data_IF_250681978042
#
_entry.id   IF_250681978042
#
_cell.length_a   1.000
_cell.length_b   1.000
_cell.length_c   1.000
_cell.angle_alpha   90.00
_cell.angle_beta   90.00
_cell.angle_gamma   90.00
#
_symmetry.space_group_name_H-M   'P 1'
#
loop_
_entity.id
_entity.type
_entity.pdbx_description
1 polymer ?
#
# COMPACT_ATOMS: atom_id res chain seq x y z
N UNK A 1 -26.30 -50.16 -29.42
CA UNK A 1 -25.42 -51.28 -29.83
C UNK A 1 -24.30 -50.36 -29.85
N UNK A 2 -23.04 -50.67 -29.63
CA UNK A 2 -21.89 -50.10 -29.99
C UNK A 2 -21.31 -48.70 -29.73
N UNK A 3 -20.76 -48.69 -28.24
CA UNK A 3 -19.03 -48.13 -28.24
C UNK A 3 -17.61 -48.01 -29.24
N UNK A 4 -17.55 -46.53 -29.45
CA UNK A 4 -16.15 -46.94 -29.51
C UNK A 4 -15.32 -45.49 -29.38
N UNK A 5 -14.28 -45.23 -28.56
CA UNK A 5 -13.76 -44.22 -27.75
C UNK A 5 -12.23 -44.00 -28.76
N UNK A 6 -11.79 -43.54 -27.66
CA UNK A 6 -10.21 -42.65 -27.79
C UNK A 6 -9.98 -41.37 -28.62
N UNK A 7 -8.98 -40.47 -27.69
CA UNK A 7 -8.47 -40.40 -26.63
C UNK A 7 -8.08 -39.22 -26.10
N UNK A 8 -7.74 -39.14 -25.03
CA UNK A 8 -7.20 -37.71 -24.37
C UNK A 8 -5.42 -37.76 -25.07
N UNK A 9 -5.29 -36.80 -25.60
CA UNK A 9 -3.25 -36.40 -25.63
C UNK A 9 -3.19 -34.80 -24.41
N UNK A 10 -2.69 -35.33 -23.00
CA UNK A 10 -2.21 -34.40 -22.32
C UNK A 10 -0.87 -33.72 -22.99
N UNK A 11 -0.49 -32.15 -23.14
CA UNK A 11 0.69 -31.92 -23.09
C UNK A 11 0.98 -31.35 -21.63
N UNK A 12 2.71 -31.87 -21.19
CA UNK A 12 3.13 -30.99 -20.03
C UNK A 12 3.94 -30.03 -20.87
N UNK A 13 3.46 -29.04 -20.47
CA UNK A 13 4.70 -27.73 -20.40
C UNK A 13 5.57 -27.87 -19.43
N UNK A 14 7.29 -28.51 -19.09
CA UNK A 14 7.51 -28.25 -18.39
C UNK A 14 8.16 -26.92 -18.41
N UNK A 15 8.77 -25.58 -18.05
CA UNK A 15 9.18 -24.83 -17.38
C UNK A 15 10.29 -24.60 -16.85
N UNK A 16 11.54 -24.49 -17.11
CA UNK A 16 12.74 -24.84 -16.33
C UNK A 16 12.98 -23.51 -16.21
N UNK A 17 13.09 -23.47 -14.41
CA UNK A 17 13.54 -22.20 -13.78
C UNK A 17 15.44 -22.53 -13.60
N UNK A 18 16.08 -21.43 -14.45
CA UNK A 18 16.92 -21.18 -14.60
C UNK A 18 17.38 -20.25 -13.59
N UNK A 19 17.77 -20.71 -12.08
CA UNK A 19 18.36 -20.00 -11.10
C UNK A 19 20.10 -20.04 -11.76
N UNK A 20 20.80 -19.10 -11.20
CA UNK A 20 22.20 -18.96 -11.07
C UNK A 20 22.74 -19.27 -9.63
N UNK A 21 22.92 -20.36 -9.43
CA UNK A 21 23.26 -21.13 -8.04
C UNK A 21 25.17 -21.69 -8.19
N UNK A 22 25.75 -20.13 -7.55
CA UNK A 22 27.05 -20.85 -6.90
C UNK A 22 26.77 -21.48 -6.17
N UNK A 23 27.56 -22.32 -6.30
CA UNK A 23 27.57 -23.75 -5.11
C UNK A 23 28.80 -22.73 -4.30
N UNK A 24 28.59 -22.70 -3.14
CA UNK A 24 29.24 -22.82 -1.67
C UNK A 24 28.52 -21.71 -0.63
N UNK A 25 27.62 -22.40 0.72
CA UNK A 25 27.64 -21.68 1.85
C UNK A 25 26.81 -22.58 2.44
N UNK A 26 27.25 -23.59 3.12
CA UNK A 26 26.52 -24.52 4.57
C UNK A 26 26.23 -23.30 5.74
N UNK A 27 25.12 -23.06 5.32
CA UNK A 27 24.25 -21.69 6.60
C UNK A 27 22.62 -21.89 6.49
N UNK A 28 22.65 -22.96 6.94
CA UNK A 28 21.53 -23.39 7.92
C UNK A 28 21.58 -22.62 9.12
N UNK A 29 21.37 -21.71 8.68
CA UNK A 29 21.62 -19.96 9.74
C UNK A 29 20.27 -20.62 10.25
N UNK A 30 20.04 -20.71 11.70
CA UNK A 30 19.51 -20.39 12.43
C UNK A 30 19.28 -18.92 12.54
N UNK A 31 17.78 -18.12 12.19
CA UNK A 31 17.72 -16.72 12.15
C UNK A 31 17.90 -16.93 13.73
N UNK A 32 18.81 -15.82 14.35
CA UNK A 32 18.93 -15.46 15.39
C UNK A 32 17.44 -14.99 16.29
N UNK A 33 17.23 -15.62 17.84
CA UNK A 33 16.23 -14.72 17.81
C UNK A 33 15.88 -14.08 18.14
N UNK A 34 14.81 -12.88 18.20
CA UNK A 34 14.70 -11.32 18.33
C UNK A 34 15.23 -10.71 19.95
N UNK A 35 16.51 -10.67 19.58
CA UNK A 35 17.13 -10.10 21.06
C UNK A 35 16.07 -8.84 21.92
N UNK A 36 15.39 -9.05 22.46
CA UNK A 36 14.86 -8.09 23.69
C UNK A 36 15.60 -7.18 23.78
N UNK A 37 15.43 -5.79 23.67
CA UNK A 37 16.90 -4.71 24.22
C UNK A 37 15.97 -3.89 25.11
N UNK A 38 16.87 -3.53 26.26
CA UNK A 38 16.79 -2.58 27.13
C UNK A 38 16.63 -3.20 28.74
N UNK A 39 16.06 -3.02 29.40
CA UNK A 39 15.50 -3.07 30.96
C UNK A 39 15.05 -4.14 30.86
N UNK A 40 15.10 -5.14 31.61
CA UNK A 40 14.22 -6.46 31.70
C UNK A 40 12.67 -6.10 32.62
N UNK A 41 11.92 -4.90 32.79
CA UNK A 41 11.09 -4.54 32.85
C UNK A 41 10.29 -3.72 32.31
N UNK A 42 9.02 -3.27 31.99
CA UNK A 42 8.65 -2.39 31.16
C UNK A 42 8.42 -1.04 31.61
N UNK A 43 9.04 -0.35 31.13
CA UNK A 43 8.75 1.40 31.57
C UNK A 43 7.36 1.74 31.90
N UNK A 44 7.35 1.95 33.40
CA UNK A 44 6.42 2.58 33.94
C UNK A 44 5.78 3.96 33.80
N UNK A 45 4.71 4.46 33.37
CA UNK A 45 4.91 5.93 32.74
C UNK A 45 3.72 6.86 33.92
N UNK A 46 3.63 7.76 34.44
CA UNK A 46 2.58 8.04 35.66
C UNK A 46 1.38 8.24 35.48
N UNK A 47 0.69 8.70 33.78
CA UNK A 47 -0.47 8.54 33.71
C UNK A 47 -0.45 8.89 31.85
N UNK A 48 -1.47 8.18 31.88
CA UNK A 48 -2.41 7.97 30.30
C UNK A 48 -2.74 9.29 30.02
N UNK A 49 -2.11 10.17 28.82
CA UNK A 49 -3.06 10.97 28.17
C UNK A 49 -3.85 10.66 27.03
N UNK A 50 -3.26 10.17 26.24
CA UNK A 50 -4.13 9.61 25.02
C UNK A 50 -3.10 8.46 23.30
N UNK A 51 -3.70 8.51 22.74
CA UNK A 51 -3.33 7.59 21.88
C UNK A 51 -2.71 8.88 21.19
N UNK A 52 -3.01 9.97 20.61
CA UNK A 52 -2.81 11.23 19.82
C UNK A 52 -1.46 11.69 20.61
N UNK A 53 -1.04 11.83 21.59
CA UNK A 53 0.28 12.03 21.89
C UNK A 53 1.01 10.98 22.06
N UNK A 54 0.85 9.78 22.27
CA UNK A 54 1.47 8.64 22.65
C UNK A 54 2.14 7.96 21.79
N UNK A 55 1.00 7.33 21.02
CA UNK A 55 1.09 6.34 19.43
C UNK A 55 1.47 7.12 18.32
N UNK A 56 0.65 8.22 18.07
CA UNK A 56 0.88 8.76 16.71
C UNK A 56 1.70 10.01 16.69
N UNK A 57 3.35 9.93 16.39
CA UNK A 57 3.82 10.60 16.23
C UNK A 57 4.09 10.93 14.62
N UNK A 58 3.40 10.35 13.81
CA UNK A 58 2.74 11.41 12.60
C UNK A 58 1.98 10.13 11.89
N UNK A 59 1.33 10.68 10.34
CA UNK A 59 0.36 9.78 10.17
C UNK A 59 0.81 8.79 9.33
N UNK A 60 2.00 8.48 8.81
CA UNK A 60 2.44 7.70 8.42
C UNK A 60 2.83 7.03 8.82
N UNK A 61 2.87 6.62 9.97
CA UNK A 61 3.59 5.79 11.35
C UNK A 61 2.46 4.53 11.37
N UNK A 62 1.38 5.09 11.73
CA UNK A 62 -0.06 4.38 12.19
C UNK A 62 -0.20 3.00 12.08
N UNK A 63 0.58 2.80 10.78
CA UNK A 63 0.30 1.29 10.13
C UNK A 63 1.29 0.22 11.01
N UNK A 64 2.62 0.89 11.27
CA UNK A 64 3.44 0.17 12.20
C UNK A 64 3.93 0.41 13.40
N UNK A 65 3.29 0.90 13.64
CA UNK A 65 3.58 2.04 14.94
C UNK A 65 4.11 0.95 16.32
N UNK A 66 2.97 -0.51 15.95
CA UNK A 66 3.15 -1.84 17.26
C UNK A 66 4.15 -2.26 16.98
N UNK A 67 5.24 -2.22 16.10
CA UNK A 67 5.71 -3.36 15.67
C UNK A 67 7.42 -3.19 16.78
N UNK A 68 7.56 -2.17 17.37
CA UNK A 68 8.61 -2.05 18.29
C UNK A 68 8.19 -3.41 19.38
N UNK A 69 6.83 -3.17 19.31
CA UNK A 69 6.54 -3.96 20.88
C UNK A 69 6.67 -5.96 20.66
N UNK A 70 7.75 -5.85 19.61
CA UNK A 70 8.20 -7.22 19.73
C UNK A 70 10.08 -7.15 20.56
N UNK A 71 10.38 -6.43 20.45
CA UNK A 71 11.89 -6.21 21.17
C UNK A 71 11.61 -5.49 22.26
N UNK A 72 10.32 -5.06 22.73
CA UNK A 72 10.14 -4.37 24.28
C UNK A 72 10.37 -5.27 25.26
N UNK A 73 10.65 -5.20 26.30
CA UNK A 73 10.58 -6.26 27.99
C UNK A 73 9.45 -6.78 27.90
N UNK A 74 8.86 -7.72 28.71
CA UNK A 74 7.86 -8.63 28.66
C UNK A 74 7.52 -8.24 29.40
N UNK A 75 5.96 -8.05 29.55
CA UNK A 75 5.30 -8.07 31.24
C UNK A 75 5.65 -9.05 32.36
N UNK A 76 5.77 -8.55 33.02
CA UNK A 76 6.47 -9.41 34.51
C UNK A 76 4.86 -9.06 35.00
N UNK A 77 5.08 -10.12 36.57
CA UNK A 77 4.03 -9.83 37.85
C UNK A 77 4.28 -8.29 38.56
N UNK A 78 4.96 -7.59 38.19
CA UNK A 78 5.52 -6.49 38.67
C UNK A 78 4.43 -5.20 38.77
N UNK A 79 3.99 -5.14 37.72
CA UNK A 79 2.74 -4.51 37.07
C UNK A 79 1.05 -4.73 36.98
N UNK A 80 0.64 -4.36 37.72
CA UNK A 80 -0.86 -4.92 37.80
C UNK A 80 -2.29 -4.56 36.77
N UNK A 81 -2.31 -4.67 35.63
CA UNK A 81 -3.14 -4.21 34.54
C UNK A 81 -4.55 -4.40 35.07
N UNK A 82 -5.26 -3.23 34.91
CA UNK A 82 -6.74 -3.28 35.35
C UNK A 82 -7.45 -3.00 34.29
N UNK A 83 -6.89 -2.16 33.02
CA UNK A 83 -7.56 -1.87 32.12
C UNK A 83 -6.25 -2.02 31.13
N UNK A 84 -7.05 -1.75 29.32
CA UNK A 84 -5.60 -1.56 28.24
C UNK A 84 -6.20 -0.73 27.26
N UNK A 85 -5.45 0.29 26.74
CA UNK A 85 -5.89 0.76 25.44
C UNK A 85 -5.08 0.55 24.48
N UNK A 86 -5.85 0.19 23.34
CA UNK A 86 -5.75 0.15 21.91
C UNK A 86 -6.10 1.42 21.31
N UNK A 87 -4.89 1.66 20.70
CA UNK A 87 -4.44 3.02 19.93
C UNK A 87 -4.50 1.90 18.26
N UNK A 88 -5.42 2.29 17.46
CA UNK A 88 -5.54 1.86 15.97
C UNK A 88 -5.80 2.87 14.70
N UNK A 89 -5.73 2.43 13.87
CA UNK A 89 -6.30 3.48 12.60
C UNK A 89 -6.98 2.81 11.87
N UNK A 90 -7.81 2.97 11.29
CA UNK A 90 -9.18 2.35 10.00
C UNK A 90 -9.19 2.66 8.42
N UNK A 91 -9.88 2.61 8.00
CA UNK A 91 -10.08 3.05 6.78
C UNK A 91 -11.73 2.81 6.84
N UNK A 92 -12.21 4.49 7.09
CA UNK A 92 -14.07 3.92 6.79
C UNK A 92 -14.38 4.71 5.93
N UNK A 93 -15.19 4.21 4.96
CA UNK A 93 -16.19 4.94 3.72
C UNK A 93 -16.81 5.75 4.17
N UNK A 94 -17.24 6.65 3.71
CA UNK A 94 -18.32 8.31 4.07
C UNK A 94 -18.84 7.85 2.93
N UNK A 95 -20.58 8.33 3.10
CA UNK A 95 -21.29 8.43 2.22
C UNK A 95 -21.45 9.02 0.65
N UNK A 96 -20.49 9.58 0.53
CA UNK A 96 -20.29 9.80 -0.71
C UNK A 96 -19.18 8.64 -1.28
N UNK A 97 -18.78 7.99 -1.30
CA UNK A 97 -18.09 6.84 -1.67
C UNK A 97 -16.93 7.03 -1.71
N UNK A 98 -16.44 8.21 -0.82
CA UNK A 98 -14.71 8.13 -0.61
C UNK A 98 -14.43 7.54 0.97
N UNK A 99 -12.95 7.67 1.16
CA UNK A 99 -12.75 7.00 1.83
C UNK A 99 -11.68 7.68 3.29
N UNK A 100 -11.74 7.72 4.43
CA UNK A 100 -11.24 8.28 5.38
C UNK A 100 -9.98 7.71 6.54
N UNK A 101 -9.08 7.67 6.67
CA UNK A 101 -8.17 7.17 7.46
C UNK A 101 -8.35 8.07 8.67
N UNK A 102 -9.57 6.15 9.95
CA UNK A 102 -10.04 7.41 11.27
C UNK A 102 -8.74 6.87 12.21
N UNK A 103 -8.70 7.67 13.08
CA UNK A 103 -7.82 7.24 14.20
C UNK A 103 -8.43 6.96 15.45
N UNK A 104 -8.60 5.98 16.01
CA UNK A 104 -9.60 5.15 17.16
C UNK A 104 -8.19 4.70 18.76
N UNK A 105 -9.06 5.06 19.96
CA UNK A 105 -8.87 4.68 20.97
C UNK A 105 -9.69 3.91 21.64
N UNK A 106 -9.38 3.14 21.42
CA UNK A 106 -10.39 2.08 22.63
C UNK A 106 -9.84 1.59 23.44
N UNK A 107 -10.69 0.83 24.47
CA UNK A 107 -10.73 0.54 25.67
C UNK A 107 -10.59 -0.88 26.07
N UNK A 108 -10.06 -1.71 26.71
CA UNK A 108 -10.62 -3.10 27.24
C UNK A 108 -10.65 -3.07 28.74
N UNK A 109 -11.66 -4.05 29.64
CA UNK A 109 -11.69 -3.72 30.97
C UNK A 109 -11.55 -5.39 31.46
N UNK A 110 -12.30 -6.45 30.30
CA UNK A 110 -11.81 -7.60 30.27
C UNK A 110 -10.10 -8.22 29.85
N UNK A 111 -9.01 -8.57 30.86
CA UNK A 111 -7.85 -8.47 30.30
C UNK A 111 -7.83 -10.05 30.35
N UNK A 112 -8.12 -11.06 31.27
CA UNK A 112 -7.93 -12.18 31.63
C UNK A 112 -7.39 -13.10 30.78
N UNK A 113 -7.71 -12.79 29.50
CA UNK A 113 -7.12 -14.05 28.32
C UNK A 113 -5.92 -13.16 28.05
N UNK A 114 -5.80 -12.12 27.78
CA UNK A 114 -5.08 -11.18 26.84
C UNK A 114 -3.75 -11.29 27.92
N UNK A 115 -3.89 -11.10 29.10
CA UNK A 115 -2.69 -10.97 30.13
C UNK A 115 -2.07 -12.53 30.59
N UNK A 116 -2.44 -13.23 30.57
CA UNK A 116 -2.24 -14.80 30.29
C UNK A 116 -1.20 -15.03 29.09
N UNK A 117 -1.73 -14.46 28.18
CA UNK A 117 -0.65 -14.59 27.11
C UNK A 117 0.58 -13.68 26.59
N UNK A 118 0.21 -12.60 27.49
CA UNK A 118 1.49 -11.47 27.30
C UNK A 118 2.51 -11.91 28.17
N UNK A 119 2.56 -12.40 29.10
CA UNK A 119 3.44 -13.44 30.15
C UNK A 119 3.78 -14.38 30.03
N UNK A 120 4.01 -14.72 28.33
CA UNK A 120 4.28 -16.22 27.78
C UNK A 120 6.28 -15.50 27.82
N UNK A 121 6.71 -16.53 27.60
CA UNK A 121 8.12 -16.28 27.36
C UNK A 121 7.96 -16.02 25.81
N UNK A 122 8.95 -16.25 25.08
CA UNK A 122 9.52 -16.15 23.62
C UNK A 122 10.07 -17.47 23.31
N UNK A 123 9.81 -17.78 22.33
CA UNK A 123 9.84 -19.12 21.72
C UNK A 123 11.56 -19.04 21.37
N UNK A 124 12.08 -20.23 21.55
CA UNK A 124 13.49 -20.86 20.93
C UNK A 124 13.30 -20.82 19.45
N UNK A 125 14.53 -20.54 18.93
CA UNK A 125 14.79 -20.29 17.18
C UNK A 125 14.62 -21.67 16.88
N UNK A 126 13.85 -22.23 15.05
CA UNK A 126 14.00 -23.15 15.05
C UNK A 126 14.41 -23.77 13.56
N UNK A 127 14.67 -24.78 13.10
CA UNK A 127 15.67 -25.09 11.93
C UNK A 127 14.06 -24.51 10.83
N UNK A 128 12.97 -25.08 11.00
CA UNK A 128 12.00 -24.12 10.54
C UNK A 128 11.93 -22.65 9.48
N UNK A 129 11.07 -23.14 8.56
CA UNK A 129 11.24 -22.15 7.36
C UNK A 129 10.53 -21.28 8.03
N UNK A 130 10.61 -20.01 7.71
CA UNK A 130 9.93 -18.89 8.11
C UNK A 130 8.80 -18.06 7.11
N UNK A 131 7.75 -17.64 7.00
CA UNK A 131 7.50 -17.21 5.88
C UNK A 131 8.31 -15.36 5.85
N UNK A 132 8.19 -14.37 5.17
CA UNK A 132 8.31 -13.41 4.37
C UNK A 132 7.39 -12.08 5.47
N UNK A 133 6.21 -12.40 5.50
CA UNK A 133 4.92 -11.48 6.19
C UNK A 133 5.16 -10.81 7.56
N UNK A 134 5.07 -9.95 7.03
CA UNK A 134 5.05 -8.65 7.94
C UNK A 134 3.58 -8.70 8.67
N UNK A 135 3.62 -9.42 10.70
CA UNK A 135 2.33 -9.38 11.16
C UNK A 135 1.99 -8.06 11.63
N UNK A 136 0.49 -7.57 11.59
CA UNK A 136 0.47 -6.35 12.43
C UNK A 136 -0.02 -6.98 13.55
N UNK A 137 1.24 -6.14 14.32
CA UNK A 137 1.07 -6.00 15.85
C UNK A 137 0.19 -4.28 16.63
N UNK A 138 -0.59 -4.76 17.19
CA UNK A 138 -1.30 -3.74 17.83
C UNK A 138 -0.24 -2.90 18.78
N UNK A 139 -1.16 -1.41 18.83
CA UNK A 139 -0.44 -0.67 19.64
C UNK A 139 -0.65 -0.80 21.00
N UNK A 140 -0.59 -1.17 22.18
CA UNK A 140 -1.51 -1.72 23.13
C UNK A 140 -0.24 -1.00 24.32
N UNK A 141 -1.04 -0.30 25.55
CA UNK A 141 -0.96 -0.28 26.68
C UNK A 141 -1.63 -0.74 27.62
N UNK A 142 -1.42 -0.93 28.79
CA UNK A 142 -1.88 -1.44 29.78
C UNK A 142 -2.00 -0.64 31.01
N UNK A 143 -3.03 -0.40 32.00
CA UNK A 143 -2.83 0.60 32.75
C UNK A 143 -3.80 -0.27 33.81
N UNK A 144 -2.61 0.44 35.65
CA UNK A 144 -3.12 -0.01 36.63
C UNK A 144 -4.43 0.89 37.24
N UNK A 145 -5.04 0.46 38.55
CA UNK A 145 -5.75 1.27 39.18
C UNK A 145 -5.22 2.37 39.58
N UNK A 146 -4.60 3.21 39.66
CA UNK A 146 -3.49 4.37 39.93
C UNK A 146 -3.75 4.96 38.43
N UNK A 147 -3.92 4.36 37.29
CA UNK A 147 -4.00 5.30 35.76
C UNK A 147 -2.35 5.64 35.44
N UNK A 148 -1.23 4.71 36.04
CA UNK A 148 0.05 4.07 35.68
C UNK A 148 -0.17 3.55 34.41
N UNK A 149 0.59 3.53 33.06
CA UNK A 149 0.85 2.35 32.20
C UNK A 149 2.04 2.11 32.03
N UNK A 150 2.05 0.68 31.20
CA UNK A 150 3.13 0.24 30.65
C UNK A 150 2.80 0.17 29.32
N UNK A 151 3.80 -0.15 28.72
CA UNK A 151 4.07 -0.51 27.08
C UNK A 151 4.68 -2.22 27.12
N UNK A 152 3.85 -2.99 27.27
CA UNK A 152 4.37 -4.31 27.37
C UNK A 152 5.10 -4.97 25.90
N UNK A 153 6.17 -5.44 25.97
CA UNK A 153 6.59 -6.62 24.59
C UNK A 153 5.39 -7.60 24.67
N UNK A 154 5.22 -7.97 23.23
CA UNK A 154 4.68 -9.11 22.35
C UNK A 154 5.52 -10.35 22.78
N UNK A 155 5.10 -11.41 23.01
CA UNK A 155 6.08 -12.13 23.30
C UNK A 155 5.47 -12.96 21.94
N UNK A 156 7.31 -13.26 21.38
CA UNK A 156 7.43 -13.84 19.87
C UNK A 156 7.64 -15.77 19.60
N UNK A 157 7.36 -16.29 18.67
CA UNK A 157 7.56 -17.50 18.14
C UNK A 157 8.83 -17.63 17.30
N UNK A 158 9.32 -18.46 17.15
CA UNK A 158 10.52 -19.25 16.63
C UNK A 158 10.46 -18.15 15.34
N UNK A 159 9.83 -17.27 14.74
CA UNK A 159 10.59 -17.06 13.72
C UNK A 159 10.39 -15.40 13.90
N UNK A 160 10.29 -15.12 15.07
CA UNK A 160 9.90 -13.27 15.80
C UNK A 160 8.76 -12.90 15.08
N UNK A 161 7.56 -13.52 15.00
CA UNK A 161 6.43 -13.14 15.07
C UNK A 161 5.31 -13.07 15.91
N UNK A 162 4.86 -12.57 16.62
CA UNK A 162 3.78 -12.44 17.88
C UNK A 162 3.12 -13.97 17.83
N UNK A 163 3.35 -14.46 18.77
CA UNK A 163 2.57 -15.88 19.17
C UNK A 163 1.28 -16.14 18.67
N UNK A 164 0.68 -17.54 18.37
CA UNK A 164 -0.46 -17.57 17.93
C UNK A 164 -1.39 -17.27 18.99
N UNK A 165 -1.26 -17.59 20.33
CA UNK A 165 -1.87 -17.84 21.77
C UNK A 165 -2.08 -16.00 21.93
N UNK A 166 -1.07 -15.54 21.65
CA UNK A 166 -1.21 -13.64 22.00
C UNK A 166 -2.26 -12.90 20.81
N UNK A 167 -2.25 -13.55 19.42
CA UNK A 167 -2.61 -13.24 18.56
C UNK A 167 -4.48 -13.91 18.89
N UNK A 168 -4.76 -14.70 18.42
CA UNK A 168 -5.93 -15.44 19.06
C UNK A 168 -6.59 -14.74 20.19
N UNK A 169 -6.09 -14.49 21.53
CA UNK A 169 -6.24 -13.93 22.81
C UNK A 169 -6.77 -12.22 22.27
N UNK A 170 -5.98 -11.41 21.35
CA UNK A 170 -6.19 -9.95 21.01
C UNK A 170 -7.03 -10.17 20.14
N UNK A 171 -7.51 -10.59 19.12
CA UNK A 171 -8.25 -10.60 18.22
C UNK A 171 -9.70 -10.94 19.08
N UNK A 172 -9.98 -11.98 19.91
CA UNK A 172 -10.89 -12.03 21.20
C UNK A 172 -11.38 -10.91 21.91
N UNK A 173 -10.39 -9.89 21.91
CA UNK A 173 -10.62 -8.89 23.43
C UNK A 173 -11.64 -7.77 22.51
N UNK A 174 -12.48 -8.04 23.45
CA UNK A 174 -13.57 -7.17 23.88
C UNK A 174 -13.07 -5.85 24.06
N UNK A 175 -13.63 -4.86 23.16
CA UNK A 175 -13.29 -3.18 23.41
C UNK A 175 -14.20 -2.20 23.43
N UNK A 176 -14.18 -1.26 23.60
CA UNK A 176 -15.30 0.07 23.37
C UNK A 176 -14.26 1.02 23.17
N UNK A 177 -14.60 1.84 21.74
CA UNK A 177 -14.48 2.64 21.22
C UNK A 177 -14.74 4.06 22.37
N UNK A 178 -13.42 4.67 22.93
CA UNK A 178 -13.56 5.60 23.92
C UNK A 178 -13.65 7.02 22.65
N UNK A 179 -12.33 7.23 22.12
CA UNK A 179 -12.28 8.34 21.29
C UNK A 179 -12.10 7.75 19.63
N UNK A 180 -13.00 8.60 18.61
CA UNK A 180 -12.31 8.64 17.55
C UNK A 180 -12.57 9.53 17.17
N UNK A 181 -11.54 10.20 15.76
CA UNK A 181 -11.32 10.91 14.87
C UNK A 181 -10.79 10.99 13.92
N UNK A 182 -11.15 11.90 12.53
CA UNK A 182 -10.88 11.82 11.49
C UNK A 182 -9.15 12.13 11.10
N UNK A 183 -8.24 11.57 10.52
CA UNK A 183 -7.17 11.76 10.79
C UNK A 183 -6.92 12.11 9.11
N UNK A 184 -7.27 12.24 8.12
CA UNK A 184 -7.25 12.49 6.66
C UNK A 184 -7.90 12.04 6.51
N UNK A 185 -8.22 12.68 5.13
CA UNK A 185 -9.16 11.85 4.03
C UNK A 185 -8.02 11.09 2.39
N UNK A 186 -8.41 9.82 2.72
CA UNK A 186 -7.57 8.88 1.92
C UNK A 186 -8.39 8.88 0.49
N UNK A 187 -9.11 8.90 0.31
CA UNK A 187 -9.88 9.38 -0.75
C UNK A 187 -11.29 10.17 -1.45
N UNK A 188 -11.47 11.22 -1.86
CA UNK A 188 -12.52 12.02 -1.87
C UNK A 188 -13.49 11.54 -2.81
N UNK A 189 -15.15 12.15 -2.40
CA UNK A 189 -15.69 11.74 -3.17
C UNK A 189 -15.99 11.93 -4.26
N UNK A 190 -15.07 13.01 -4.78
CA UNK A 190 -15.21 13.34 -6.18
C UNK A 190 -14.44 12.24 -7.23
N UNK A 191 -13.18 11.88 -6.13
CA UNK A 191 -12.32 10.44 -6.96
C UNK A 191 -12.79 9.40 -7.09
N UNK A 192 -13.81 9.00 -5.87
CA UNK A 192 -14.68 7.98 -5.81
C UNK A 192 -15.72 7.90 -6.44
N UNK A 193 -16.65 9.36 -6.73
CA UNK A 193 -17.45 8.78 -7.77
C UNK A 193 -17.24 8.88 -9.49
N UNK A 194 -15.78 9.27 -9.15
CA UNK A 194 -15.09 9.53 -11.07
C UNK A 194 -14.79 8.60 -11.36
N UNK A 195 -14.67 7.56 -10.20
CA UNK A 195 -13.53 5.78 -9.97
C UNK A 195 -12.63 6.25 -10.60
N UNK A 196 -12.03 7.21 -10.30
CA UNK A 196 -10.30 7.37 -10.63
C UNK A 196 -9.65 7.15 -8.98
N UNK A 197 -8.05 7.17 -8.49
CA UNK A 197 -7.91 7.08 -7.08
C UNK A 197 -7.20 8.46 -7.01
N UNK A 198 -7.74 8.51 -5.73
CA UNK A 198 -7.34 9.64 -5.39
C UNK A 198 -5.94 10.20 -5.12
N UNK A 199 -5.08 9.60 -5.46
CA UNK A 199 -3.49 9.85 -5.91
C UNK A 199 -3.34 8.69 -7.29
N UNK A 200 -2.25 8.96 -8.31
CA UNK A 200 -1.52 8.18 -9.00
C UNK A 200 -0.13 8.83 -9.31
N UNK A 201 0.17 8.11 -10.02
CA UNK A 201 2.26 8.18 -10.30
C UNK A 201 1.82 8.90 -11.73
N UNK A 202 3.11 10.08 -11.98
CA UNK A 202 3.36 10.17 -12.85
C UNK A 202 4.52 9.31 -13.85
N UNK A 203 3.67 8.03 -14.40
CA UNK A 203 4.34 7.33 -15.06
C UNK A 203 5.59 7.53 -16.50
N UNK A 204 4.53 8.27 -16.94
CA UNK A 204 5.85 9.45 -18.07
C UNK A 204 6.90 9.75 -17.82
N UNK A 205 7.02 10.44 -16.43
CA UNK A 205 8.07 10.75 -15.58
C UNK A 205 8.51 9.54 -15.08
N UNK A 206 8.32 8.57 -14.64
CA UNK A 206 8.52 7.65 -13.69
C UNK A 206 9.53 6.46 -14.33
N UNK A 207 9.14 6.48 -15.73
CA UNK A 207 9.45 5.25 -16.76
C UNK A 207 10.68 5.96 -17.73
N UNK A 208 10.35 6.98 -17.85
CA UNK A 208 11.42 7.59 -19.07
C UNK A 208 13.12 7.72 -18.75
N UNK A 209 13.75 7.45 -17.74
CA UNK A 209 14.89 6.33 -17.32
C UNK A 209 15.35 5.30 -17.68
N UNK A 210 13.73 4.40 -18.14
CA UNK A 210 14.32 2.87 -17.99
C UNK A 210 14.60 3.13 -20.00
N UNK A 211 15.73 3.50 -20.38
CA UNK A 211 15.73 3.33 -21.69
C UNK A 211 15.53 1.87 -22.72
N UNK A 212 15.72 0.97 -22.35
CA UNK A 212 15.78 -0.33 -23.16
C UNK A 212 14.22 -0.96 -23.03
N UNK A 213 13.24 -0.11 -22.91
CA UNK A 213 11.93 -0.86 -22.80
C UNK A 213 11.00 -0.30 -23.41
N UNK A 214 11.21 0.54 -24.58
CA UNK A 214 10.19 1.37 -25.04
C UNK A 214 10.18 0.80 -26.75
N UNK A 215 8.81 0.87 -27.39
CA UNK A 215 9.11 0.46 -28.98
C UNK A 215 9.06 2.19 -29.20
N UNK A 216 9.46 1.94 -30.74
CA UNK A 216 9.42 3.07 -31.77
C UNK A 216 7.97 3.19 -32.23
N UNK A 217 7.21 2.55 -32.56
CA UNK A 217 5.92 2.33 -33.68
C UNK A 217 4.73 2.08 -32.32
N UNK A 218 3.67 3.23 -32.70
CA UNK A 218 2.52 3.13 -32.39
C UNK A 218 1.64 1.86 -32.48
N UNK A 219 0.91 1.20 -31.78
CA UNK A 219 -0.39 0.21 -32.23
C UNK A 219 -1.33 0.66 -31.86
N UNK A 220 -2.21 0.45 -33.22
CA UNK A 220 -3.20 0.74 -33.52
C UNK A 220 -3.95 1.10 -32.29
N UNK A 221 -4.67 2.55 -31.67
CA UNK A 221 -5.65 2.34 -30.42
C UNK A 221 -7.40 2.21 -31.13
N UNK A 222 -7.66 1.66 -30.12
CA UNK A 222 -9.41 0.89 -30.10
C UNK A 222 -10.40 2.38 -30.69
N UNK A 223 -11.02 1.75 -32.00
CA UNK A 223 -11.83 2.88 -32.77
C UNK A 223 -13.37 3.38 -31.58
N UNK A 224 -13.27 2.19 -30.65
CA UNK A 224 -14.24 2.22 -29.83
C UNK A 224 -13.71 1.87 -28.32
N UNK A 225 -14.08 2.55 -27.21
CA UNK A 225 -13.51 2.12 -25.80
C UNK A 225 -14.53 2.91 -24.77
N UNK A 226 -14.59 2.12 -23.91
CA UNK A 226 -14.84 2.69 -22.98
C UNK A 226 -13.83 3.68 -22.64
N UNK A 227 -13.70 4.61 -22.34
CA UNK A 227 -12.60 5.58 -21.65
C UNK A 227 -13.05 6.38 -20.50
N UNK A 228 -12.12 6.08 -19.18
CA UNK A 228 -12.07 7.34 -17.96
C UNK A 228 -10.77 8.24 -18.34
N UNK A 229 -11.01 9.24 -17.90
CA UNK A 229 -10.24 9.98 -17.82
C UNK A 229 -9.83 10.76 -16.21
N UNK A 230 -8.89 10.83 -16.05
CA UNK A 230 -8.36 11.10 -14.56
C UNK A 230 -7.06 12.46 -14.71
N UNK A 231 -7.38 12.97 -13.53
CA UNK A 231 -6.47 14.91 -14.06
C UNK A 231 -5.85 14.37 -12.77
N UNK A 232 -4.23 14.63 -12.46
CA UNK A 232 -3.89 14.32 -11.83
C UNK A 232 -2.77 16.11 -11.64
N UNK A 233 -2.55 16.67 -10.41
CA UNK A 233 -1.77 17.89 -10.31
C UNK A 233 -0.79 17.13 -9.24
N UNK A 234 0.79 17.57 -9.83
CA UNK A 234 1.98 17.26 -9.36
C UNK A 234 2.37 17.95 -7.93
N UNK A 235 2.50 18.09 -6.89
CA UNK A 235 3.03 18.43 -5.78
C UNK A 235 4.28 19.19 -6.15
N UNK A 236 4.92 20.63 -5.79
CA UNK A 236 6.27 20.78 -6.17
C UNK A 236 6.79 20.30 -5.37
N UNK A 237 6.68 19.48 -4.17
CA UNK A 237 7.73 18.77 -3.47
C UNK A 237 8.12 17.29 -3.91
N UNK A 238 6.99 16.93 -5.12
CA UNK A 238 7.27 15.42 -5.68
C UNK A 238 7.76 15.41 -7.17
N UNK A 239 7.67 16.62 -7.65
CA UNK A 239 8.28 16.94 -8.87
C UNK A 239 9.83 16.74 -9.00
N UNK A 240 10.10 16.11 -9.84
CA UNK A 240 11.50 15.22 -10.28
C UNK A 240 12.24 14.02 -9.61
N UNK A 241 11.07 13.79 -8.45
CA UNK A 241 10.96 12.38 -7.51
C UNK A 241 11.28 11.65 -8.62
N UNK A 242 11.68 10.32 -7.92
CA UNK A 242 11.83 8.74 -8.77
C UNK A 242 10.31 8.48 -9.38
N UNK A 243 9.46 8.77 -8.88
CA UNK A 243 8.05 8.47 -8.89
C UNK A 243 6.96 9.50 -8.41
N UNK A 244 7.14 10.34 -9.69
CA UNK A 244 6.56 11.67 -8.72
C UNK A 244 4.64 11.41 -8.12
N UNK A 245 4.22 11.55 -7.42
CA UNK A 245 2.75 11.63 -7.17
C UNK A 245 2.05 12.32 -7.49
N UNK A 246 1.17 12.34 -7.91
CA UNK A 246 -0.18 13.39 -8.18
C UNK A 246 -1.09 12.92 -7.68
N UNK A 247 -2.11 14.46 -7.16
CA UNK A 247 -3.14 14.41 -6.72
C UNK A 247 -4.49 14.77 -7.43
N UNK A 248 -5.41 13.90 -7.15
CA UNK A 248 -6.66 14.17 -8.27
C UNK A 248 -7.04 15.38 -8.18
N UNK A 249 -7.23 15.68 -9.37
CA UNK A 249 -7.90 16.82 -9.85
C UNK A 249 -9.52 16.99 -10.10
N UNK A 250 -9.53 16.03 -11.22
CA UNK A 250 -10.76 16.03 -11.21
C UNK A 250 -10.70 14.65 -12.41
N UNK A 251 -11.85 13.83 -13.02
CA UNK A 251 -12.17 13.20 -13.46
C UNK A 251 -13.75 12.77 -14.06
N UNK A 252 -13.45 11.16 -14.88
CA UNK A 252 -14.82 10.30 -14.93
C UNK A 252 -14.63 9.61 -16.84
N UNK A 253 -15.74 9.21 -16.71
CA UNK A 253 -15.79 8.38 -18.02
C UNK A 253 -15.95 9.96 -19.55
N UNK A 254 -15.08 9.61 -20.02
CA UNK A 254 -14.91 10.46 -21.18
C UNK A 254 -16.14 9.88 -22.55
N UNK A 255 -16.91 11.12 -23.07
CA UNK A 255 -17.35 10.79 -24.56
C UNK A 255 -16.93 10.65 -25.52
N UNK A 256 -17.44 9.61 -26.44
CA UNK A 256 -17.14 8.88 -27.58
C UNK A 256 -16.75 9.59 -28.66
N UNK A 257 -17.00 10.80 -28.46
CA UNK A 257 -16.56 12.08 -29.19
C UNK A 257 -15.27 12.58 -28.74
N UNK A 258 -15.26 12.90 -27.56
CA UNK A 258 -13.67 13.21 -26.54
C UNK A 258 -12.61 11.93 -26.62
N UNK A 259 -13.10 10.80 -26.67
CA UNK A 259 -12.41 9.74 -27.13
C UNK A 259 -11.71 9.96 -28.56
N UNK A 260 -12.58 10.22 -29.58
CA UNK A 260 -12.22 9.92 -31.10
C UNK A 260 -10.99 11.40 -31.36
N UNK A 261 -11.32 12.88 -30.48
CA UNK A 261 -11.26 13.40 -30.83
C UNK A 261 -9.16 13.76 -30.28
N UNK A 262 -9.64 12.75 -29.37
CA UNK A 262 -7.89 12.57 -28.75
C UNK A 262 -7.17 11.18 -29.14
N UNK A 263 -7.90 10.52 -29.92
CA UNK A 263 -7.22 9.55 -30.56
C UNK A 263 -6.74 9.95 -31.82
N UNK A 264 -7.22 10.73 -32.24
CA UNK A 264 -6.67 11.19 -33.62
C UNK A 264 -5.71 12.36 -33.13
N UNK A 265 -5.36 12.99 -32.34
CA UNK A 265 -3.96 13.61 -32.00
C UNK A 265 -3.33 12.46 -31.51
N UNK A 266 -3.77 11.73 -30.77
CA UNK A 266 -2.57 10.50 -30.61
C UNK A 266 -2.03 10.18 -31.84
N UNK A 267 -2.91 9.59 -32.70
CA UNK A 267 -2.69 8.92 -33.72
C UNK A 267 -1.53 9.56 -34.70
N UNK A 268 -2.20 11.09 -34.61
CA UNK A 268 -0.62 12.00 -35.58
C UNK A 268 0.21 12.38 -34.81
N UNK A 269 0.67 12.50 -33.28
CA UNK A 269 1.29 12.77 -32.97
C UNK A 269 3.04 12.44 -33.56
N UNK A 270 4.14 12.80 -33.10
CA UNK A 270 5.20 12.21 -33.87
C UNK A 270 6.40 11.63 -32.64
N UNK A 271 7.24 10.70 -32.97
CA UNK A 271 7.41 10.11 -32.10
C UNK A 271 8.40 10.91 -30.96
N UNK A 272 8.36 10.83 -29.63
CA UNK A 272 9.18 11.14 -28.63
C UNK A 272 10.02 10.80 -28.01
N UNK A 273 11.39 11.08 -27.40
CA UNK A 273 11.87 10.49 -26.01
C UNK A 273 11.66 10.10 -25.03
N UNK A 274 12.16 9.21 -24.61
CA UNK A 274 11.71 8.63 -22.95
C UNK A 274 12.12 9.85 -22.18
N UNK A 275 13.45 10.36 -22.54
CA UNK A 275 14.33 11.17 -21.71
C UNK A 275 13.56 12.97 -21.76
N UNK A 276 13.52 13.17 -20.29
CA UNK A 276 12.98 14.57 -19.86
C UNK A 276 13.69 15.03 -18.34
N UNK A 277 14.15 16.90 -18.90
CA UNK A 277 14.59 16.93 -17.75
C UNK A 277 13.49 18.07 -16.72
N UNK A 278 12.23 17.96 -17.47
CA UNK A 278 11.34 19.50 -17.00
C UNK A 278 9.97 18.58 -16.85
N UNK A 279 9.97 18.66 -15.13
CA UNK A 279 9.25 17.57 -14.48
C UNK A 279 7.94 18.20 -15.18
N UNK A 280 6.42 17.30 -15.25
CA UNK A 280 5.37 18.22 -15.38
C UNK A 280 4.69 18.18 -14.16
N UNK A 281 4.03 19.79 -14.12
CA UNK A 281 2.99 19.73 -12.97
C UNK A 281 1.69 19.46 -12.79
N UNK A 282 1.58 18.81 -14.07
CA UNK A 282 0.12 18.07 -14.27
C UNK A 282 0.13 17.02 -15.22
N UNK A 283 -0.43 16.04 -15.00
CA UNK A 283 -0.83 14.95 -15.76
C UNK A 283 -2.13 14.40 -15.87
N UNK A 284 -2.98 13.83 -17.02
CA UNK A 284 -3.48 13.14 -17.46
C UNK A 284 -3.71 11.45 -18.08
N UNK A 285 -4.35 10.40 -17.87
CA UNK A 285 -4.48 9.27 -17.42
C UNK A 285 -5.30 9.36 -17.61
N UNK A 286 -5.75 7.88 -19.10
CA UNK A 286 -6.44 7.80 -20.08
C UNK A 286 -6.80 6.14 -19.82
N UNK A 287 -7.49 5.57 -19.03
CA UNK A 287 -7.54 4.08 -18.95
C UNK A 287 -8.69 3.68 -19.83
N UNK A 288 -8.36 2.78 -20.99
CA UNK A 288 -9.13 2.05 -21.49
C UNK A 288 -9.71 0.81 -21.43
N UNK A 289 -11.05 0.44 -21.76
CA UNK A 289 -11.80 -0.87 -21.33
C UNK A 289 -12.13 -1.13 -22.88
N UNK A 290 -11.86 -2.10 -23.57
CA UNK A 290 -10.37 -2.85 -23.39
C UNK A 290 -8.96 -2.00 -24.12
N UNK A 291 -7.91 -2.00 -23.76
CA UNK A 291 -7.01 -1.26 -24.15
C UNK A 291 -6.36 -0.61 -23.40
N UNK A 292 -5.52 -0.95 -22.31
CA UNK A 292 -4.44 -0.63 -22.00
C UNK A 292 -4.42 0.72 -20.59
N UNK A 293 -3.77 1.33 -20.77
CA UNK A 293 -3.68 3.34 -20.08
C UNK A 293 -3.11 3.88 -21.03
N UNK A 294 -2.64 5.32 -21.02
CA UNK A 294 -2.36 6.53 -21.88
C UNK A 294 -2.22 7.65 -20.85
N UNK A 295 -0.65 8.36 -20.67
CA UNK A 295 -0.44 8.86 -19.79
C UNK A 295 -0.30 10.29 -21.08
N UNK A 296 -0.76 11.47 -20.30
CA UNK A 296 -0.23 12.53 -21.09
C UNK A 296 0.01 13.79 -20.15
N UNK A 297 1.25 14.18 -20.56
CA UNK A 297 1.64 15.62 -19.62
C UNK A 297 1.02 16.62 -19.81
N UNK A 298 0.35 17.31 -19.19
CA UNK A 298 -0.01 19.02 -19.51
C UNK A 298 0.84 19.67 -19.95
N UNK A 299 2.21 20.46 -19.55
CA UNK A 299 3.21 20.53 -19.55
C UNK A 299 4.76 19.87 -19.66
N UNK A 300 5.75 20.29 -18.93
CA UNK A 300 7.10 19.84 -18.90
C UNK A 300 7.51 19.76 -20.80
N UNK A 301 7.97 18.11 -20.44
CA UNK A 301 8.38 17.72 -21.81
C UNK A 301 6.81 17.51 -22.82
N UNK A 302 5.63 17.61 -22.28
CA UNK A 302 4.28 17.00 -23.15
C UNK A 302 4.40 16.06 -23.40
N UNK A 303 4.98 15.00 -22.97
CA UNK A 303 5.17 13.50 -23.52
C UNK A 303 3.66 12.99 -23.02
N UNK A 304 3.49 11.97 -24.36
CA UNK A 304 2.63 11.03 -24.18
C UNK A 304 3.46 9.70 -23.88
N UNK A 305 2.92 8.82 -22.76
CA UNK A 305 3.38 7.31 -22.88
C UNK A 305 1.73 6.53 -22.80
N UNK A 306 2.38 5.52 -23.87
CA UNK A 306 1.22 4.91 -24.16
C UNK A 306 2.12 3.46 -23.48
N UNK A 307 0.95 2.77 -22.33
CA UNK A 307 0.99 1.17 -22.19
C UNK A 307 0.30 0.91 -22.82
N UNK A 308 -0.08 0.02 -23.72
CA UNK A 308 -1.04 -0.90 -24.03
C UNK A 308 -1.20 -2.20 -23.61
N UNK A 309 -2.38 -2.66 -23.35
CA UNK A 309 -2.65 -4.23 -22.71
C UNK A 309 -1.68 -5.03 -23.08
N UNK A 310 -0.99 -5.19 -24.61
CA UNK A 310 0.31 -6.13 -24.62
C UNK A 310 1.11 -5.26 -25.37
N UNK A 311 1.86 -5.99 -25.61
CA UNK A 311 3.20 -4.70 -26.44
C UNK A 311 4.14 -3.75 -25.40
N UNK A 312 5.04 -3.26 -25.99
CA UNK A 312 6.14 -2.56 -25.68
C UNK A 312 5.40 -0.74 -25.07
N UNK A 313 6.00 -0.21 -24.66
CA UNK A 313 5.54 1.08 -24.02
C UNK A 313 6.33 1.85 -25.19
N UNK A 314 5.24 2.96 -25.20
CA UNK A 314 6.03 3.70 -25.98
C UNK A 314 5.71 5.30 -26.38
N UNK A 315 6.92 5.88 -26.01
CA UNK A 315 6.15 7.77 -26.19
C UNK A 315 5.94 8.77 -27.39
N UNK A 316 5.27 9.42 -26.94
CA UNK A 316 4.74 10.24 -28.31
C UNK A 316 4.70 11.72 -27.41
N UNK A 317 4.63 12.68 -29.01
CA UNK A 317 4.81 14.35 -28.55
C UNK A 317 3.27 14.82 -28.21
N UNK A 318 2.75 15.52 -26.97
CA UNK A 318 1.45 15.70 -27.02
C UNK A 318 1.68 17.43 -27.49
N UNK A 319 0.22 17.33 -28.12
CA UNK A 319 -0.03 18.91 -29.05
C UNK A 319 -0.46 19.67 -27.97
N UNK A 320 -0.48 21.14 -28.20
CA UNK A 320 -1.66 21.69 -27.71
C UNK A 320 -2.91 21.65 -27.55
N UNK A 321 -3.13 21.20 -28.26
CA UNK A 321 -4.73 20.45 -28.92
C UNK A 321 -4.89 19.21 -27.76
N UNK A 322 -4.33 18.25 -27.87
CA UNK A 322 -4.23 17.20 -27.16
C UNK A 322 -4.41 17.82 -25.67
N UNK A 323 -3.24 18.34 -24.98
CA UNK A 323 -3.44 18.69 -23.96
C UNK A 323 -4.75 19.46 -23.34
N UNK A 324 -5.10 20.20 -24.06
CA UNK A 324 -6.63 20.69 -24.25
C UNK A 324 -8.02 19.63 -24.36
N UNK A 325 -7.65 18.91 -24.91
CA UNK A 325 -8.86 17.70 -24.81
C UNK A 325 -8.76 16.98 -24.00
N UNK A 326 -7.70 16.59 -23.22
CA UNK A 326 -6.98 16.15 -22.20
C UNK A 326 -7.41 16.41 -20.47
N UNK A 327 -7.54 17.75 -20.36
CA UNK A 327 -7.62 18.37 -19.14
C UNK A 327 -8.31 19.36 -19.18
N UNK A 328 -8.92 19.43 -20.10
CA UNK A 328 -10.55 20.61 -20.03
C UNK A 328 -12.07 19.93 -19.82
N UNK A 329 -12.79 20.34 -18.62
CA UNK A 329 -13.83 19.35 -18.58
C UNK A 329 -14.93 19.96 -19.72
#
# INVERSE_FOLDING_TARGET
>A
MRVRGTAAATALLAVLAGGCARADSDIVGLAPAPVRSGPATPAIHDRWESCDSTAYGSAQNRINDGQDALTLPLLDDGFQPVSAIICGASIRERPGGGTELVAEEARADDLTTVLSTLRLSDEGPTAGVCTMEMPAVPWLALLDDDGRWIRPGVPVDACGKPRREFRTAFEKLATTTVKSRVVQQVVSDEAASSGCSQSWADMAWAMGGAENRHGTALAPLPERANVRRCVYDVPAAERGSAKPAGDFRSGGPLPATGWTAIRAEIEASAPSTATCSTPASSFAVLHLEPGGTIYIEADGCRRILLEPANGPSVYRLSSARLTSLAFDK
#
